data_IF_909629300634
#
_entry.id   IF_909629300634
#
_cell.length_a   1.000
_cell.length_b   1.000
_cell.length_c   1.000
_cell.angle_alpha   90.00
_cell.angle_beta   90.00
_cell.angle_gamma   90.00
#
_symmetry.space_group_name_H-M   'P 1'
#
loop_
_entity.id
_entity.type
_entity.pdbx_description
1 polymer ?
#
# COMPACT_ATOMS: atom_id res chain seq x y z
N UNK A 1 34.05 -25.33 15.37
CA UNK A 1 33.45 -26.14 14.90
C UNK A 1 32.85 -25.49 13.46
N UNK A 2 33.23 -26.46 12.92
CA UNK A 2 33.93 -27.22 12.14
C UNK A 2 34.49 -27.31 11.04
N UNK A 3 35.51 -26.99 10.63
CA UNK A 3 36.44 -27.17 9.24
C UNK A 3 36.83 -28.76 8.95
N UNK A 4 35.79 -29.39 8.74
CA UNK A 4 36.32 -30.54 8.26
C UNK A 4 35.42 -31.49 7.62
N UNK A 5 35.01 -31.93 6.78
CA UNK A 5 34.09 -32.40 5.64
C UNK A 5 32.78 -31.63 4.70
N UNK A 6 33.49 -31.29 4.25
CA UNK A 6 33.15 -31.01 2.92
C UNK A 6 34.11 -31.34 1.40
N UNK A 7 34.68 -32.80 1.72
CA UNK A 7 35.04 -33.25 0.34
C UNK A 7 34.21 -34.31 -0.28
N UNK A 8 32.96 -33.60 -1.52
CA UNK A 8 32.44 -34.91 -2.35
C UNK A 8 32.82 -35.80 -2.55
N UNK A 9 32.02 -37.07 -1.80
CA UNK A 9 32.19 -38.75 -2.28
C UNK A 9 32.32 -38.33 -4.00
N UNK A 10 32.27 -37.63 -4.72
CA UNK A 10 32.60 -37.36 -5.86
C UNK A 10 34.01 -37.97 -6.67
N UNK A 11 34.52 -37.21 -5.39
CA UNK A 11 36.47 -37.50 -6.17
C UNK A 11 36.61 -38.58 -5.99
N UNK A 12 36.57 -39.68 -5.53
CA UNK A 12 36.88 -40.74 -4.42
C UNK A 12 36.35 -41.88 -6.14
N UNK A 13 35.25 -42.06 -6.78
CA UNK A 13 34.72 -43.04 -7.48
C UNK A 13 35.36 -42.57 -9.09
N UNK A 14 36.41 -41.58 -9.33
CA UNK A 14 36.43 -41.59 -10.26
C UNK A 14 38.28 -41.16 -10.82
N UNK A 15 38.84 -41.43 -9.82
CA UNK A 15 40.44 -41.54 -9.64
C UNK A 15 40.82 -42.40 -10.09
N UNK A 16 39.87 -43.99 -10.52
CA UNK A 16 40.23 -45.35 -10.77
C UNK A 16 39.63 -45.37 -12.63
N UNK A 17 40.85 -44.97 -13.50
CA UNK A 17 40.65 -45.89 -14.63
C UNK A 17 40.95 -44.30 -15.96
N UNK A 18 41.89 -44.39 -16.61
CA UNK A 18 41.80 -43.43 -17.56
C UNK A 18 42.68 -42.01 -17.55
N UNK A 19 44.03 -41.86 -17.76
CA UNK A 19 44.70 -41.01 -18.21
C UNK A 19 46.06 -40.50 -17.83
N UNK A 20 47.03 -42.09 -18.68
CA UNK A 20 48.37 -41.84 -18.19
C UNK A 20 48.97 -42.37 -19.33
N UNK A 21 49.13 -42.43 -20.76
CA UNK A 21 49.65 -42.94 -21.64
C UNK A 21 50.43 -42.09 -21.81
N UNK A 22 51.72 -41.87 -21.60
CA UNK A 22 53.13 -41.13 -22.19
C UNK A 22 52.92 -41.03 -23.93
N UNK A 23 52.45 -39.76 -24.72
CA UNK A 23 53.05 -39.24 -26.11
C UNK A 23 53.46 -37.63 -25.68
N UNK A 24 54.84 -37.48 -25.15
CA UNK A 24 55.49 -36.17 -25.87
C UNK A 24 54.94 -35.11 -26.86
N UNK A 25 53.76 -34.54 -26.09
CA UNK A 25 54.09 -32.68 -27.01
C UNK A 25 53.57 -31.89 -25.41
N UNK A 26 54.01 -31.20 -25.22
CA UNK A 26 54.41 -30.13 -24.44
C UNK A 26 52.68 -28.96 -24.02
N UNK A 27 51.59 -29.67 -24.17
CA UNK A 27 50.37 -28.83 -24.21
C UNK A 27 49.44 -29.77 -22.12
N UNK A 28 49.93 -28.62 -21.58
CA UNK A 28 48.88 -28.34 -20.22
C UNK A 28 47.52 -29.24 -20.34
N UNK A 29 47.68 -30.60 -19.93
CA UNK A 29 46.60 -30.83 -19.65
C UNK A 29 45.38 -30.49 -18.47
N UNK A 30 44.98 -29.76 -18.23
CA UNK A 30 44.12 -29.39 -17.69
C UNK A 30 42.85 -30.30 -17.05
N UNK A 31 42.93 -30.87 -16.48
CA UNK A 31 41.80 -32.04 -16.11
C UNK A 31 40.47 -31.30 -17.01
N UNK A 32 39.56 -32.07 -17.89
CA UNK A 32 38.38 -31.24 -18.44
C UNK A 32 37.20 -32.05 -17.64
N UNK A 33 37.49 -31.77 -16.12
CA UNK A 33 36.53 -32.53 -14.84
C UNK A 33 36.51 -31.59 -13.83
N UNK A 34 37.89 -30.47 -14.42
CA UNK A 34 37.55 -29.75 -12.85
C UNK A 34 36.65 -27.91 -13.18
N UNK A 35 36.60 -28.19 -14.61
CA UNK A 35 36.08 -27.11 -15.31
C UNK A 35 34.46 -27.06 -14.86
N UNK A 36 33.61 -28.51 -14.38
CA UNK A 36 32.38 -28.33 -14.24
C UNK A 36 32.45 -28.32 -13.15
N UNK A 37 32.97 -28.68 -12.18
CA UNK A 37 33.03 -28.90 -10.38
C UNK A 37 33.01 -27.18 -10.23
N UNK A 38 34.16 -26.49 -10.90
CA UNK A 38 34.23 -24.81 -10.51
C UNK A 38 33.32 -24.18 -10.87
N UNK A 39 32.64 -24.84 -12.02
CA UNK A 39 31.14 -23.98 -12.08
C UNK A 39 30.12 -23.75 -11.28
N UNK A 40 30.30 -24.98 -10.58
CA UNK A 40 28.96 -25.26 -9.67
C UNK A 40 29.17 -24.92 -8.54
N UNK A 41 30.28 -24.62 -7.53
CA UNK A 41 30.76 -24.50 -6.59
C UNK A 41 30.69 -23.04 -6.70
N UNK A 42 31.31 -22.40 -7.99
CA UNK A 42 31.12 -20.83 -7.78
C UNK A 42 29.47 -20.61 -8.26
N UNK A 43 28.95 -20.74 -8.89
CA UNK A 43 27.69 -20.43 -9.28
C UNK A 43 26.56 -20.92 -7.74
N UNK A 44 26.95 -21.78 -7.01
CA UNK A 44 26.47 -22.11 -5.57
C UNK A 44 27.10 -20.49 -4.55
N UNK A 45 28.10 -20.24 -4.53
CA UNK A 45 29.04 -19.32 -3.43
C UNK A 45 28.20 -17.95 -4.28
N UNK A 46 27.93 -18.03 -5.27
CA UNK A 46 27.47 -16.72 -6.09
C UNK A 46 25.75 -16.70 -5.56
N UNK A 47 24.93 -17.89 -5.83
CA UNK A 47 24.03 -17.56 -4.96
C UNK A 47 23.51 -17.23 -3.70
N UNK A 48 24.74 -18.13 -2.87
CA UNK A 48 24.61 -17.62 -1.00
C UNK A 48 24.92 -16.32 -0.81
N UNK A 49 25.73 -15.19 -2.01
CA UNK A 49 26.33 -13.74 -1.47
C UNK A 49 24.45 -13.15 -2.15
N UNK A 50 24.16 -13.79 -2.66
CA UNK A 50 22.35 -13.10 -3.64
C UNK A 50 21.20 -13.15 -2.46
N UNK A 51 21.39 -14.57 -1.93
CA UNK A 51 20.49 -14.67 -1.04
C UNK A 51 20.18 -13.94 0.12
N UNK A 52 22.15 -13.99 0.93
CA UNK A 52 22.03 -13.13 1.78
C UNK A 52 22.08 -11.82 1.58
N UNK A 53 22.10 -11.22 0.29
CA UNK A 53 21.96 -9.79 0.51
C UNK A 53 20.39 -9.36 0.25
N UNK A 54 19.78 -10.50 -0.41
CA UNK A 54 18.21 -9.89 -0.29
C UNK A 54 17.27 -10.37 1.08
N UNK A 55 17.94 -11.03 1.79
CA UNK A 55 17.00 -11.44 2.74
C UNK A 55 17.64 -10.63 4.03
N UNK A 56 18.43 -9.59 3.71
CA UNK A 56 19.41 -8.36 4.57
C UNK A 56 18.01 -7.30 4.11
N UNK A 57 17.93 -7.40 2.48
CA UNK A 57 17.07 -6.04 2.16
C UNK A 57 15.41 -6.40 2.39
N UNK A 58 15.11 -7.91 2.54
CA UNK A 58 13.71 -7.88 2.44
C UNK A 58 13.69 -7.45 4.25
N UNK A 59 14.49 -7.89 5.17
CA UNK A 59 14.79 -7.42 6.89
C UNK A 59 13.91 -5.90 7.26
N UNK A 60 14.80 -5.54 6.20
CA UNK A 60 14.95 -3.95 6.67
C UNK A 60 13.59 -3.25 5.87
N UNK A 61 13.19 -3.79 4.49
CA UNK A 61 11.50 -3.18 4.37
C UNK A 61 10.82 -3.64 5.12
N UNK A 62 10.64 -4.98 5.65
CA UNK A 62 9.66 -5.01 6.51
C UNK A 62 9.78 -4.28 7.74
N UNK A 63 10.58 -3.98 8.36
CA UNK A 63 10.61 -3.46 9.30
C UNK A 63 10.70 -2.08 9.15
N UNK A 64 11.08 -1.58 8.10
CA UNK A 64 10.52 0.08 7.57
C UNK A 64 8.92 0.08 7.32
N UNK A 65 8.37 -0.78 6.77
CA UNK A 65 6.83 -0.91 6.29
C UNK A 65 6.39 -0.96 7.65
N UNK A 66 6.56 -1.70 8.76
CA UNK A 66 6.16 -1.74 10.13
C UNK A 66 6.17 -0.68 10.86
N UNK A 67 7.07 0.12 11.29
CA UNK A 67 7.63 1.37 11.82
C UNK A 67 6.46 2.34 10.83
N UNK A 68 6.68 2.35 9.29
CA UNK A 68 5.44 3.38 9.04
C UNK A 68 3.65 2.58 9.23
N UNK A 69 3.67 1.70 9.40
CA UNK A 69 2.34 1.09 9.44
C UNK A 69 2.33 1.86 11.29
N UNK A 70 3.18 1.48 12.50
CA UNK A 70 3.18 1.97 13.83
C UNK A 70 3.31 3.58 14.05
N UNK A 71 3.43 4.42 12.74
CA UNK A 71 3.58 5.71 12.55
C UNK A 71 2.17 6.47 12.57
N UNK A 72 1.81 5.86 11.10
CA UNK A 72 0.11 5.82 10.48
C UNK A 72 -0.69 6.09 12.05
N UNK A 73 -0.47 4.67 12.47
CA UNK A 73 -1.66 4.29 13.80
C UNK A 73 -1.55 5.54 14.69
N UNK A 74 -0.28 5.80 15.24
CA UNK A 74 -0.21 6.85 16.40
C UNK A 74 -0.42 8.17 15.88
N UNK A 75 -0.32 8.49 14.57
CA UNK A 75 -0.89 9.57 14.00
C UNK A 75 -2.75 9.97 14.06
N UNK A 76 -3.06 8.77 13.52
CA UNK A 76 -4.53 8.55 13.38
C UNK A 76 -5.20 8.74 14.81
N UNK A 77 -4.47 8.00 15.68
CA UNK A 77 -5.19 8.15 17.05
C UNK A 77 -5.01 9.37 18.14
N UNK A 78 -3.72 10.05 17.46
CA UNK A 78 -3.67 11.77 17.87
C UNK A 78 -4.97 12.46 17.22
N UNK A 79 -5.08 12.25 15.86
CA UNK A 79 -5.95 12.75 15.24
C UNK A 79 -7.37 12.43 15.68
N UNK A 80 -7.72 11.27 16.16
CA UNK A 80 -9.26 11.55 16.40
C UNK A 80 -9.16 11.66 17.88
N UNK A 81 -8.28 11.81 18.87
CA UNK A 81 -8.48 12.27 20.52
C UNK A 81 -8.40 14.31 19.84
N UNK A 82 -7.56 14.77 19.30
CA UNK A 82 -7.61 15.91 18.78
C UNK A 82 -9.05 16.13 18.44
N UNK A 83 -9.59 15.52 17.09
CA UNK A 83 -11.08 15.92 17.11
C UNK A 83 -12.02 15.69 17.70
N UNK A 84 -12.23 14.75 18.47
CA UNK A 84 -12.89 14.09 19.92
C UNK A 84 -13.10 15.42 20.59
N UNK A 85 -11.87 16.28 20.67
CA UNK A 85 -11.70 17.87 22.06
C UNK A 85 -11.81 18.64 21.24
N UNK A 86 -12.01 18.64 20.31
CA UNK A 86 -13.05 19.94 19.37
C UNK A 86 -13.84 20.06 19.16
N UNK A 87 -14.57 18.74 18.98
CA UNK A 87 -16.03 18.63 18.84
C UNK A 87 -16.63 18.75 20.03
N UNK A 88 -16.16 18.07 20.91
CA UNK A 88 -16.67 18.37 22.75
C UNK A 88 -16.46 20.14 22.71
N UNK A 89 -15.26 20.37 22.45
CA UNK A 89 -15.50 21.97 22.90
C UNK A 89 -16.72 22.70 22.20
N UNK A 90 -17.13 22.06 21.11
CA UNK A 90 -18.07 22.82 20.30
C UNK A 90 -19.59 22.78 20.68
N UNK A 91 -19.65 21.22 21.01
CA UNK A 91 -21.14 21.16 21.34
C UNK A 91 -22.05 20.46 20.52
N UNK A 92 -22.44 19.02 20.55
CA UNK A 92 -23.15 19.12 19.78
C UNK A 92 -24.76 20.26 19.31
N UNK A 93 -25.38 21.03 20.07
CA UNK A 93 -26.08 21.95 19.73
C UNK A 93 -25.59 23.00 18.63
N UNK A 94 -24.06 23.37 18.74
CA UNK A 94 -23.59 24.13 17.84
C UNK A 94 -22.77 23.67 16.59
N UNK A 95 -22.97 22.04 16.24
CA UNK A 95 -23.09 21.88 15.35
C UNK A 95 -24.72 21.42 14.70
N UNK A 96 -25.28 21.35 15.16
CA UNK A 96 -27.22 20.94 15.19
C UNK A 96 -27.20 22.52 14.36
N UNK A 97 -26.72 23.84 14.93
CA UNK A 97 -27.29 24.91 14.66
C UNK A 97 -26.26 25.65 13.12
N UNK A 98 -24.71 24.62 13.25
CA UNK A 98 -24.15 24.63 11.76
C UNK A 98 -24.85 24.02 10.66
N UNK A 99 -25.19 22.79 11.34
CA UNK A 99 -25.81 22.03 10.12
C UNK A 99 -27.24 22.45 9.04
N UNK A 100 -28.46 23.20 10.40
CA UNK A 100 -29.22 23.96 10.41
C UNK A 100 -29.00 25.15 9.82
N UNK A 101 -27.92 26.20 9.65
CA UNK A 101 -27.89 27.35 9.31
C UNK A 101 -28.50 27.74 7.31
N UNK A 102 -27.82 26.38 6.97
CA UNK A 102 -28.01 26.02 5.41
C UNK A 102 -29.13 26.17 4.80
N UNK A 103 -30.43 25.09 5.24
CA UNK A 103 -31.67 24.95 5.40
C UNK A 103 -32.68 26.16 5.89
N UNK A 104 -32.39 26.29 6.98
CA UNK A 104 -33.10 27.75 7.77
C UNK A 104 -32.90 28.86 6.95
N UNK A 105 -32.04 29.16 6.46
CA UNK A 105 -31.47 30.53 5.65
C UNK A 105 -32.44 30.14 4.07
N UNK A 106 -32.54 29.07 3.68
CA UNK A 106 -33.32 28.91 2.51
C UNK A 106 -34.79 29.18 2.52
N UNK A 107 -35.02 28.86 4.24
CA UNK A 107 -36.35 28.75 4.51
C UNK A 107 -36.72 30.15 4.56
N UNK A 108 -36.08 30.93 5.15
CA UNK A 108 -36.12 32.58 5.62
C UNK A 108 -36.34 33.38 4.48
N UNK A 109 -35.83 32.93 2.92
CA UNK A 109 -35.54 34.07 1.82
C UNK A 109 -37.26 33.38 1.33
N UNK A 110 -37.50 31.98 1.12
CA UNK A 110 -38.81 31.55 0.55
C UNK A 110 -39.87 32.49 1.18
N UNK A 111 -40.02 32.66 2.46
CA UNK A 111 -41.03 33.16 3.80
C UNK A 111 -40.62 34.95 3.19
N UNK A 112 -39.11 35.30 2.99
CA UNK A 112 -39.34 36.62 2.76
C UNK A 112 -40.14 37.20 1.49
N UNK A 113 -39.70 36.34 0.16
CA UNK A 113 -40.49 36.42 -0.77
C UNK A 113 -42.25 35.84 -1.28
N UNK A 114 -42.89 35.67 -0.03
CA UNK A 114 -44.39 35.69 0.88
C UNK A 114 -44.50 34.33 0.45
N UNK A 115 -43.84 33.35 -0.35
CA UNK A 115 -43.88 32.38 -0.72
C UNK A 115 -43.93 30.94 0.67
N UNK A 116 -44.69 31.11 0.97
CA UNK A 116 -44.76 29.47 2.24
C UNK A 116 -45.08 28.56 1.41
N UNK A 117 -44.73 27.65 1.62
CA UNK A 117 -44.39 26.11 1.09
C UNK A 117 -45.40 25.72 0.34
N UNK A 118 -46.68 26.26 -0.01
CA UNK A 118 -47.62 26.39 -0.81
C UNK A 118 -47.24 25.49 -2.33
N UNK A 119 -47.54 24.06 -2.18
CA UNK A 119 -47.58 23.34 -3.24
C UNK A 119 -48.55 24.42 -4.30
N UNK A 120 -47.66 24.65 -5.21
CA UNK A 120 -48.23 25.52 -6.66
C UNK A 120 -48.06 24.57 -7.51
N UNK A 121 -49.43 23.81 -7.22
CA UNK A 121 -49.77 22.98 -8.29
C UNK A 121 -50.21 23.75 -9.86
N UNK A 122 -49.71 23.52 -10.68
CA UNK A 122 -50.69 23.26 -11.80
C UNK A 122 -50.77 21.92 -11.77
N UNK A 123 -52.41 21.27 -11.86
CA UNK A 123 -53.19 20.30 -11.44
C UNK A 123 -52.68 19.21 -11.86
N UNK A 124 -50.96 18.75 -12.46
CA UNK A 124 -50.96 17.60 -12.73
C UNK A 124 -49.49 16.90 -12.27
N UNK A 125 -48.73 17.86 -11.65
CA UNK A 125 -47.39 17.75 -11.09
C UNK A 125 -46.70 18.65 -9.66
N UNK A 126 -46.30 18.07 -9.06
CA UNK A 126 -46.32 18.61 -7.39
C UNK A 126 -44.84 19.13 -8.07
N UNK A 127 -44.74 20.55 -7.93
CA UNK A 127 -43.49 20.47 -7.73
C UNK A 127 -42.96 21.03 -6.31
N UNK A 128 -41.65 20.78 -5.66
CA UNK A 128 -41.03 20.83 -4.55
C UNK A 128 -40.09 22.16 -4.63
N UNK A 129 -40.54 22.86 -4.36
CA UNK A 129 -40.43 24.49 -4.15
C UNK A 129 -38.53 24.49 -2.99
N UNK A 130 -38.72 23.67 -2.18
CA UNK A 130 -37.56 23.53 -1.80
C UNK A 130 -36.29 23.39 -2.25
N UNK A 131 -36.51 21.86 -3.45
CA UNK A 131 -35.73 21.59 -4.37
C UNK A 131 -35.56 22.47 -5.51
N UNK A 132 -36.27 23.37 -6.01
CA UNK A 132 -36.76 24.21 -7.05
C UNK A 132 -35.81 26.00 -6.74
N UNK A 133 -36.34 25.48 -5.54
CA UNK A 133 -35.46 27.08 -4.90
C UNK A 133 -33.79 27.12 -5.44
N UNK A 134 -33.02 25.87 -4.81
CA UNK A 134 -31.72 25.80 -5.05
C UNK A 134 -31.51 26.18 -6.79
N UNK A 135 -32.34 25.80 -7.35
CA UNK A 135 -31.93 25.84 -8.85
C UNK A 135 -32.20 27.37 -9.24
N UNK A 136 -33.72 28.18 -9.20
CA UNK A 136 -34.30 29.56 -9.17
C UNK A 136 -33.02 30.60 -8.57
N UNK A 137 -32.33 30.41 -7.39
CA UNK A 137 -31.29 31.29 -6.69
C UNK A 137 -29.98 30.87 -6.86
N UNK A 138 -29.79 29.95 -8.02
CA UNK A 138 -28.43 29.69 -7.93
C UNK A 138 -27.51 28.71 -7.55
N UNK A 139 -27.85 28.76 -6.04
CA UNK A 139 -27.31 27.41 -5.42
C UNK A 139 -27.83 26.14 -5.39
N UNK A 140 -26.40 25.68 -6.51
CA UNK A 140 -27.12 24.59 -6.90
C UNK A 140 -26.88 23.03 -5.48
N UNK A 141 -27.65 22.78 -5.59
CA UNK A 141 -27.90 21.76 -4.50
C UNK A 141 -26.83 20.60 -4.74
N UNK A 142 -26.00 20.12 -4.05
CA UNK A 142 -25.00 18.97 -4.04
C UNK A 142 -26.00 17.85 -4.37
N UNK A 143 -25.71 17.37 -5.74
CA UNK A 143 -26.82 15.89 -6.08
C UNK A 143 -26.50 15.06 -4.55
N UNK A 144 -27.21 14.11 -4.43
CA UNK A 144 -27.58 13.33 -3.13
C UNK A 144 -27.12 12.08 -3.87
N UNK A 145 -25.54 11.52 -4.19
CA UNK A 145 -25.09 10.32 -4.19
C UNK A 145 -25.88 9.23 -3.73
N UNK A 146 -26.13 8.82 -4.36
CA UNK A 146 -26.60 7.59 -4.05
C UNK A 146 -25.90 5.77 -3.92
#
# INVERSE_FOLDING_TARGET
MVLHELLPEYLRNHIGSSFCSTLMFGFRCVPTFLSPLFSKLFQEADLLRLKQTREQELRFIKEQADLDVAQAEALAAVEVKKFEAVIDSLGASTIRDIAMAGPEMQVKLLQGLGIQSTLITDGSSPINLFTAAGGLLGILPKPSEK
#
